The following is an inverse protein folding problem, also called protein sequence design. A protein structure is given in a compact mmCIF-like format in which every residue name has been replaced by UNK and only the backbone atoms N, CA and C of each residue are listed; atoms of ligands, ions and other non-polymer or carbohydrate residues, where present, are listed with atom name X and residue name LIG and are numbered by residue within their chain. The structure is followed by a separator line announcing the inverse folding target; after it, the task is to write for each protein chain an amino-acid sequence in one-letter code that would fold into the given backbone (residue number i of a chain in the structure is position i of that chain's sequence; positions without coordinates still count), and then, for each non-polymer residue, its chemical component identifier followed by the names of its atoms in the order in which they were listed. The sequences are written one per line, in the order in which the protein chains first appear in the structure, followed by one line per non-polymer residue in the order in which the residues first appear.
data_IF_342444746649
#
_entry.id   IF_342444746649
#
_cell.length_a   1.000
_cell.length_b   1.000
_cell.length_c   1.000
_cell.angle_alpha   90.00
_cell.angle_beta   90.00
_cell.angle_gamma   90.00
#
_symmetry.space_group_name_H-M   'P 1'
#
loop_
_entity.id
_entity.type
_entity.pdbx_description
1 polymer ?
#
# COMPACT_ATOMS: atom_id res chain seq x y z
N UNK A 1 14.95 -28.07 -22.84
CA UNK A 1 14.29 -27.93 -21.88
C UNK A 1 14.06 -28.47 -20.65
N UNK A 2 14.92 -28.76 -19.45
CA UNK A 2 14.06 -29.74 -18.96
C UNK A 2 12.97 -29.40 -17.97
N UNK A 3 12.46 -30.40 -17.47
CA UNK A 3 10.99 -30.01 -16.81
C UNK A 3 11.16 -29.10 -15.40
N UNK A 4 12.25 -28.94 -14.86
CA UNK A 4 12.65 -28.09 -13.78
C UNK A 4 12.20 -26.35 -14.69
N UNK A 5 13.26 -26.34 -15.61
CA UNK A 5 13.22 -24.98 -16.22
C UNK A 5 11.73 -24.65 -16.43
N UNK A 6 10.73 -25.26 -17.07
CA UNK A 6 9.72 -24.99 -17.60
C UNK A 6 8.40 -24.71 -16.52
N UNK A 7 9.27 -25.60 -15.07
CA UNK A 7 8.60 -24.81 -13.73
C UNK A 7 8.53 -23.99 -13.06
N UNK A 8 9.81 -23.23 -13.36
CA UNK A 8 10.64 -22.40 -13.39
C UNK A 8 9.72 -20.81 -13.94
N UNK A 9 10.06 -21.34 -15.59
CA UNK A 9 9.59 -20.14 -15.91
C UNK A 9 7.64 -19.81 -15.51
N UNK A 10 7.60 -20.65 -15.88
CA UNK A 10 5.62 -20.87 -15.25
C UNK A 10 5.46 -20.20 -13.53
N UNK A 11 6.43 -20.11 -12.96
CA UNK A 11 6.46 -19.63 -11.62
C UNK A 11 6.72 -18.19 -11.57
N UNK A 12 7.52 -17.93 -12.85
CA UNK A 12 8.53 -16.38 -12.57
C UNK A 12 7.16 -15.78 -13.33
N UNK A 13 6.69 -16.55 -14.61
CA UNK A 13 5.11 -15.72 -15.29
C UNK A 13 4.27 -15.67 -14.76
N UNK A 14 3.70 -16.30 -13.47
CA UNK A 14 2.71 -15.78 -12.69
C UNK A 14 3.25 -15.05 -11.52
N UNK A 15 4.05 -15.26 -10.98
CA UNK A 15 4.47 -13.86 -10.10
C UNK A 15 4.15 -12.70 -11.06
N UNK A 16 4.45 -12.71 -12.31
CA UNK A 16 4.91 -11.22 -12.77
C UNK A 16 3.88 -10.71 -13.41
N UNK A 17 2.95 -12.07 -13.60
CA UNK A 17 0.95 -11.95 -13.90
C UNK A 17 0.75 -11.21 -13.16
N UNK A 18 0.89 -11.84 -11.83
CA UNK A 18 0.00 -11.36 -10.14
C UNK A 18 0.04 -10.05 -9.90
N UNK A 19 1.66 -10.21 -10.13
CA UNK A 19 1.72 -8.52 -9.78
C UNK A 19 1.60 -7.01 -10.61
N UNK A 20 1.57 -7.39 -12.01
CA UNK A 20 0.76 -6.48 -12.82
C UNK A 20 -0.18 -6.44 -12.56
N UNK A 21 -1.45 -7.48 -12.13
CA UNK A 21 -2.42 -7.25 -11.80
C UNK A 21 -3.04 -6.67 -10.44
N UNK A 22 -2.11 -6.81 -9.60
CA UNK A 22 -2.00 -6.21 -8.12
C UNK A 22 -1.92 -4.75 -8.55
N UNK A 23 -1.06 -4.35 -9.10
CA UNK A 23 -0.80 -2.93 -9.48
C UNK A 23 -2.05 -2.22 -9.93
N UNK A 24 -2.64 -2.90 -10.56
CA UNK A 24 -3.35 -2.45 -11.69
C UNK A 24 -4.74 -2.07 -10.81
N UNK A 25 -4.93 -3.25 -9.41
CA UNK A 25 -6.07 -3.02 -8.87
C UNK A 25 -5.59 -1.71 -7.66
N UNK A 26 -4.50 -1.55 -7.08
CA UNK A 26 -3.85 -0.28 -6.34
C UNK A 26 -4.47 1.03 -7.16
N UNK A 27 -3.43 0.78 -7.91
CA UNK A 27 -4.13 2.34 -8.83
C UNK A 27 -5.68 2.42 -9.10
N UNK A 28 -6.34 1.57 -9.59
CA UNK A 28 -8.33 2.20 -9.45
C UNK A 28 -8.73 2.23 -8.07
N UNK A 29 -7.90 1.88 -6.99
CA UNK A 29 -8.28 1.76 -5.59
C UNK A 29 -8.13 3.37 -4.96
N UNK A 30 -6.72 3.67 -5.74
CA UNK A 30 -6.32 5.34 -5.49
C UNK A 30 -7.53 6.04 -6.26
N UNK A 31 -7.44 6.08 -7.26
CA UNK A 31 -8.71 6.95 -8.81
C UNK A 31 -9.78 7.06 -7.87
N UNK A 32 -10.25 5.93 -7.09
CA UNK A 32 -11.92 5.86 -6.43
C UNK A 32 -11.95 6.64 -5.72
N UNK A 33 -10.83 7.62 -4.78
CA UNK A 33 -10.53 8.15 -3.57
C UNK A 33 -9.92 9.45 -3.69
N UNK A 34 -10.97 10.52 -3.52
CA UNK A 34 -10.34 11.67 -3.72
C UNK A 34 -9.12 12.34 -3.14
N UNK A 35 -9.00 11.87 -2.00
CA UNK A 35 -8.18 12.32 -1.13
C UNK A 35 -6.98 11.37 -0.78
N UNK A 36 -6.96 10.46 -1.95
CA UNK A 36 -5.98 9.24 -1.39
C UNK A 36 -4.74 9.93 -2.72
N UNK A 37 -3.31 9.68 -2.19
CA UNK A 37 -2.28 9.83 -3.51
C UNK A 37 -1.15 8.41 -3.28
N UNK A 38 -0.80 8.25 -4.35
CA UNK A 38 0.10 7.14 -4.31
C UNK A 38 1.14 7.33 -3.26
N UNK A 39 1.73 6.15 -2.64
CA UNK A 39 3.00 6.28 -1.81
C UNK A 39 4.39 7.00 -2.73
N UNK A 40 4.49 8.13 -2.29
CA UNK A 40 5.96 8.92 -2.77
C UNK A 40 7.26 8.18 -2.91
N UNK A 41 7.76 8.50 -4.03
CA UNK A 41 8.76 7.75 -4.67
C UNK A 41 10.27 8.66 -4.57
N UNK A 42 11.71 7.69 -4.91
CA UNK A 42 13.02 8.29 -4.43
C UNK A 42 12.93 9.18 -3.20
N UNK A 43 13.77 10.22 -3.41
CA UNK A 43 13.84 10.78 -2.63
C UNK A 43 12.81 11.49 -1.70
N UNK A 44 11.59 11.81 -1.87
CA UNK A 44 10.03 12.02 -1.30
C UNK A 44 9.65 11.05 -0.49
N UNK A 45 9.74 9.43 -0.80
CA UNK A 45 9.54 8.74 -0.26
C UNK A 45 10.68 8.17 1.00
N UNK A 46 11.85 8.85 0.89
CA UNK A 46 13.09 8.35 1.82
C UNK A 46 13.12 9.93 2.63
N UNK A 47 12.37 10.87 2.69
CA UNK A 47 11.80 12.38 3.27
C UNK A 47 10.98 11.75 4.47
N UNK A 48 10.02 11.07 3.96
CA UNK A 48 8.72 10.49 4.53
C UNK A 48 9.19 9.93 6.02
N UNK A 49 10.09 8.84 5.29
CA UNK A 49 10.75 7.83 6.13
C UNK A 49 11.34 8.06 7.67
N UNK A 50 12.09 9.54 6.91
CA UNK A 50 12.88 10.20 7.93
C UNK A 50 12.62 10.99 8.77
N UNK A 51 10.99 11.76 8.35
CA UNK A 51 10.46 12.55 9.01
C UNK A 51 9.26 11.27 10.29
N UNK A 52 9.15 10.31 9.68
CA UNK A 52 8.13 9.32 10.69
C UNK A 52 9.77 8.85 11.96
N UNK A 53 10.63 8.50 11.18
CA UNK A 53 11.64 8.18 12.07
C UNK A 53 12.34 9.13 13.36
N UNK A 54 11.84 10.19 12.72
CA UNK A 54 12.09 11.67 13.57
C UNK A 54 11.34 11.83 14.99
N UNK A 55 10.35 11.26 14.86
CA UNK A 55 9.02 11.10 15.66
C UNK A 55 8.94 9.38 16.64
N UNK A 56 9.78 8.67 16.42
CA UNK A 56 10.03 7.47 16.76
C UNK A 56 9.45 6.56 15.87
N UNK A 57 8.63 6.77 14.67
CA UNK A 57 8.36 5.04 14.51
C UNK A 57 9.71 5.07 13.23
N UNK A 58 9.58 3.40 13.17
CA UNK A 58 10.49 2.99 12.36
C UNK A 58 9.47 2.13 11.54
N UNK A 59 8.58 2.63 9.80
CA UNK A 59 7.70 1.99 8.99
C UNK A 59 8.67 1.68 8.01
N UNK A 60 8.77 0.54 7.41
CA UNK A 60 8.96 -0.06 6.11
C UNK A 60 8.77 0.11 5.06
N UNK A 61 9.04 0.65 4.12
CA UNK A 61 8.42 1.09 2.49
C UNK A 61 7.05 0.63 2.08
N UNK A 62 7.10 -0.65 2.18
CA UNK A 62 6.37 -1.93 1.65
C UNK A 62 5.07 -2.11 2.37
N UNK A 63 5.45 -1.33 3.36
CA UNK A 63 3.85 -1.64 4.81
C UNK A 63 2.64 -0.94 4.39
N UNK A 64 2.46 0.29 2.97
CA UNK A 64 1.94 0.99 3.03
C UNK A 64 2.09 1.35 1.57
N UNK A 65 0.91 1.44 0.62
CA UNK A 65 0.81 1.63 -0.92
C UNK A 65 0.56 3.06 -1.32
N UNK A 66 -0.58 3.54 0.00
CA UNK A 66 -0.80 5.05 -0.40
C UNK A 66 -1.13 5.83 0.84
N UNK A 67 -1.23 7.39 0.58
CA UNK A 67 -1.42 8.07 2.09
C UNK A 67 -2.83 8.99 1.52
N UNK A 68 -3.86 8.93 2.58
CA UNK A 68 -4.59 9.48 2.67
C UNK A 68 -4.56 10.94 3.35
N UNK A 69 -4.89 12.10 2.64
CA UNK A 69 -4.24 13.41 3.23
C UNK A 69 -5.87 13.98 2.95
N UNK A 70 -6.20 14.41 4.16
CA UNK A 70 -7.62 15.52 3.80
C UNK A 70 -6.93 16.75 2.61
N UNK A 71 -7.99 17.01 1.95
CA UNK A 71 -8.14 17.83 1.28
C UNK A 71 -7.69 19.21 1.11
N UNK A 72 -7.44 19.64 2.63
CA UNK A 72 -7.25 21.24 3.25
C UNK A 72 -5.74 21.25 3.52
N UNK A 73 -5.30 20.21 3.55
CA UNK A 73 -3.92 19.90 3.90
C UNK A 73 -2.92 19.54 2.82
N UNK A 74 -1.80 20.34 2.64
CA UNK A 74 -0.91 20.40 1.50
C UNK A 74 0.46 20.30 1.86
N UNK A 75 1.43 18.86 1.69
CA UNK A 75 2.60 18.48 2.05
C UNK A 75 3.46 18.54 0.84
N UNK A 76 4.40 19.06 1.35
CA UNK A 76 5.43 19.23 0.44
C UNK A 76 6.39 18.00 0.77
N UNK A 77 6.63 16.80 0.18
CA UNK A 77 7.36 15.80 0.47
C UNK A 77 8.87 15.92 0.03
N UNK A 78 9.42 16.90 -0.53
CA UNK A 78 10.49 17.58 -0.46
C UNK A 78 11.16 18.50 0.72
N UNK A 79 10.22 18.45 1.79
CA UNK A 79 10.09 19.41 3.26
C UNK A 79 10.31 18.19 4.15
N UNK A 80 11.44 17.82 5.14
CA UNK A 80 10.94 17.05 6.18
C UNK A 80 9.87 17.99 7.30
N UNK A 81 10.52 19.26 7.28
CA UNK A 81 9.70 20.02 8.12
C UNK A 81 7.95 20.36 8.11
N UNK A 82 7.63 20.58 6.35
CA UNK A 82 6.14 20.13 6.10
C UNK A 82 5.82 18.95 6.30
N UNK A 83 6.24 17.50 6.07
CA UNK A 83 6.09 16.70 6.21
C UNK A 83 5.62 16.29 7.62
N UNK A 84 6.79 16.64 8.48
CA UNK A 84 6.61 16.43 9.67
C UNK A 84 5.10 17.33 10.47
N UNK A 85 5.03 18.57 10.46
CA UNK A 85 3.30 18.98 10.93
C UNK A 85 2.83 18.36 10.24
N UNK A 86 2.49 17.21 9.17
CA UNK A 86 1.24 17.08 8.51
C UNK A 86 1.02 15.46 8.99
N UNK A 87 2.14 14.92 9.22
CA UNK A 87 2.12 13.92 9.34
C UNK A 87 0.90 13.05 10.91
N UNK A 88 0.53 13.66 12.11
CA UNK A 88 -0.62 13.91 12.52
C UNK A 88 -1.56 13.09 11.90
N UNK A 89 -1.84 13.50 10.73
CA UNK A 89 -3.00 14.03 9.87
C UNK A 89 -2.78 12.95 8.71
N UNK A 90 -2.05 12.47 8.17
CA UNK A 90 -1.48 11.60 7.23
C UNK A 90 -1.60 10.24 7.78
N UNK A 91 -3.07 9.60 6.63
CA UNK A 91 -3.26 8.00 7.52
C UNK A 91 -2.64 7.16 5.75
N UNK A 92 -2.22 5.65 6.17
CA UNK A 92 -1.55 5.23 5.64
C UNK A 92 -1.78 3.76 5.05
N UNK A 93 -2.24 4.01 3.69
CA UNK A 93 -3.42 2.88 3.24
C UNK A 93 -2.39 1.76 2.68
N UNK A 94 -2.73 0.42 2.81
CA UNK A 94 -2.54 -0.78 2.60
C UNK A 94 -3.62 -1.20 1.48
N UNK A 95 -3.23 -1.30 0.47
CA UNK A 95 -4.50 -1.69 -0.66
C UNK A 95 -4.00 -3.28 -0.63
N UNK A 96 -5.16 -4.03 -0.87
CA UNK A 96 -5.45 -5.62 -0.92
C UNK A 96 -6.39 -5.72 -2.01
N UNK A 97 -6.21 -6.41 -3.33
CA UNK A 97 -6.91 -6.65 -4.03
C UNK A 97 -6.78 -8.05 -4.35
N UNK A 98 -8.34 -8.53 -4.75
CA UNK A 98 -8.99 -9.81 -5.12
C UNK A 98 -9.61 -9.26 -6.53
N UNK A 99 -9.43 -10.35 -7.25
CA UNK A 99 -10.41 -10.52 -8.76
C UNK A 99 -10.90 -11.98 -8.77
N UNK A 100 -10.88 -12.82 -7.74
CA UNK A 100 -11.66 -14.08 -7.71
C UNK A 100 -13.55 -13.83 -7.70
N UNK A 101 -14.37 -14.91 -8.46
CA UNK A 101 -15.47 -14.68 -8.80
C UNK A 101 -16.05 -14.92 -7.91
N UNK A 102 -15.12 -15.64 -6.68
CA UNK A 102 -15.85 -16.42 -5.32
C UNK A 102 -15.80 -15.54 -4.33
N UNK A 103 -15.24 -14.45 -4.97
CA UNK A 103 -15.11 -13.17 -3.18
C UNK A 103 -16.35 -12.06 -3.89
N UNK A 104 -17.05 -12.86 -2.64
CA UNK A 104 -18.32 -11.48 -2.27
C UNK A 104 -17.99 -10.29 -2.23
N UNK A 105 -18.80 -9.42 -2.37
CA UNK A 105 -18.77 -7.71 -2.20
C UNK A 105 -18.32 -7.24 -1.09
N UNK A 106 -18.86 -8.12 0.32
CA UNK A 106 -18.69 -7.97 1.95
C UNK A 106 -17.55 -8.48 2.27
N UNK A 107 -16.70 -9.04 1.04
CA UNK A 107 -15.47 -10.10 1.35
C UNK A 107 -15.56 -11.46 2.42
N UNK A 108 -16.69 -11.49 2.51
CA UNK A 108 -16.57 -12.89 3.95
C UNK A 108 -16.42 -14.04 3.15
N UNK A 109 -15.61 -14.34 4.08
CA UNK A 109 -15.06 -16.01 3.65
C UNK A 109 -13.97 -15.83 2.66
N UNK A 110 -12.75 -14.43 2.64
CA UNK A 110 -12.38 -14.30 1.93
C UNK A 110 -11.14 -14.08 2.77
N UNK A 111 -9.79 -14.61 2.90
CA UNK A 111 -8.81 -13.74 3.64
C UNK A 111 -7.40 -13.10 2.95
N UNK A 112 -7.13 -12.09 3.07
CA UNK A 112 -6.44 -11.41 3.23
C UNK A 112 -5.00 -11.79 3.89
N UNK A 113 -3.48 -11.82 2.90
CA UNK A 113 -2.70 -12.02 3.83
C UNK A 113 -1.83 -10.81 4.39
N UNK A 114 -1.34 -10.90 5.92
CA UNK A 114 -0.76 -9.61 6.32
C UNK A 114 0.84 -9.87 6.23
N UNK A 115 1.79 -9.36 5.91
CA UNK A 115 3.27 -9.66 5.71
C UNK A 115 3.37 -8.42 7.33
N UNK A 116 4.58 -8.90 8.28
CA UNK A 116 5.35 -8.83 9.28
C UNK A 116 5.00 -7.28 8.92
N UNK A 117 5.93 -6.35 8.01
CA UNK A 117 6.06 -5.18 8.04
C UNK A 117 4.64 -4.39 8.46
N UNK A 118 3.49 -5.03 7.89
CA UNK A 118 2.09 -4.52 7.65
C UNK A 118 2.03 -4.69 9.04
N UNK A 119 1.59 -5.48 9.54
CA UNK A 119 1.31 -5.94 11.33
C UNK A 119 2.11 -4.39 12.21
N UNK A 120 3.30 -4.75 11.65
CA UNK A 120 4.46 -4.06 12.64
C UNK A 120 4.14 -2.32 12.25
N UNK A 121 3.89 -2.27 10.90
CA UNK A 121 2.95 -0.75 10.60
C UNK A 121 1.84 -0.42 11.82
N UNK A 122 1.04 -1.15 11.44
CA UNK A 122 -0.68 -0.99 11.76
C UNK A 122 -0.01 -0.64 13.47
N UNK A 123 0.79 -1.49 14.12
CA UNK A 123 0.72 -1.33 15.71
C UNK A 123 1.53 -0.32 15.95
N UNK A 124 2.46 0.55 15.48
CA UNK A 124 3.51 1.69 15.32
C UNK A 124 1.94 2.89 14.92
N UNK A 125 1.30 2.92 14.18
CA UNK A 125 0.63 4.20 13.70
C UNK A 125 -0.82 3.94 14.42
N UNK A 126 -1.17 3.12 14.60
CA UNK A 126 -2.74 3.09 15.46
C UNK A 126 -3.64 3.34 14.45
N UNK A 127 -4.24 4.37 14.83
CA UNK A 127 -5.95 4.53 13.76
C UNK A 127 -5.65 5.36 12.36
N UNK A 128 -3.83 5.39 12.56
CA UNK A 128 -3.76 6.15 11.07
C UNK A 128 -2.61 5.19 10.31
N UNK A 129 -2.89 3.39 10.37
CA UNK A 129 -2.93 2.52 9.52
C UNK A 129 -4.24 1.86 8.97
N UNK A 130 -4.43 1.76 7.60
CA UNK A 130 -5.76 1.25 7.82
C UNK A 130 -5.67 0.45 5.96
N UNK A 131 -6.04 -0.64 6.09
CA UNK A 131 -6.53 -1.58 5.19
C UNK A 131 -7.30 -1.71 4.09
N UNK A 132 -7.70 -1.62 2.96
CA UNK A 132 -8.05 -0.95 1.89
C UNK A 132 -8.60 -2.41 1.33
N UNK A 133 -9.74 -2.99 1.31
CA UNK A 133 -9.89 -4.17 0.44
C UNK A 133 -10.15 -3.94 -0.98
N UNK A 134 -9.99 -3.90 -1.97
CA UNK A 134 -10.53 -3.75 -3.38
C UNK A 134 -10.88 -5.25 -3.93
N UNK A 135 -11.99 -5.06 -4.76
CA UNK A 135 -12.37 -6.29 -5.66
C UNK A 135 -12.30 -5.83 -7.30
N UNK A 136 -11.64 -6.44 -8.11
CA UNK A 136 -12.01 -5.61 -9.38
C UNK A 136 -12.57 -6.33 -10.61
N UNK A 137 -13.73 -6.88 -9.74
CA UNK A 137 -14.65 -7.24 -10.71
C UNK A 137 -15.84 -6.19 -10.21
N UNK A 138 -16.02 -5.59 -9.46
CA UNK A 138 -17.34 -5.24 -8.48
C UNK A 138 -16.87 -3.68 -8.06
#
# INVERSE_FOLDING_TARGET
MNPSEVIELKKNHLLRFANESGAKGEILSIEANEDWIPRPKGERLKNLLSALELIGLNIKRSSFDALSIPADIEVDFGSIESILEALPKITFIEIKTANQERVKEDFSGFFFALTESEISAAEQLGDRHKVALFNKRT
#
